data_IF_984278815473
#
_entry.id   IF_984278815473
#
_cell.length_a   1.000
_cell.length_b   1.000
_cell.length_c   1.000
_cell.angle_alpha   90.00
_cell.angle_beta   90.00
_cell.angle_gamma   90.00
#
_symmetry.space_group_name_H-M   'P 1'
#
loop_
_entity.id
_entity.type
_entity.pdbx_description
1 polymer ?
#
# COMPACT_ATOMS: atom_id res chain seq x y z
N UNK A 1 23.97 47.58 -56.39
CA UNK A 1 23.22 47.16 -57.43
C UNK A 1 21.73 47.51 -56.69
N UNK A 2 21.22 48.58 -56.87
CA UNK A 2 20.02 48.74 -55.67
C UNK A 2 19.16 48.29 -57.30
N UNK A 3 18.36 46.92 -57.43
CA UNK A 3 17.15 47.32 -58.32
C UNK A 3 16.72 47.98 -58.11
N UNK A 4 15.94 48.80 -59.11
CA UNK A 4 15.22 50.15 -59.17
C UNK A 4 14.00 49.15 -59.01
N UNK A 5 12.88 48.94 -58.20
CA UNK A 5 11.39 48.28 -58.06
C UNK A 5 10.40 49.18 -58.98
N UNK A 6 10.21 48.64 -60.38
CA UNK A 6 9.67 49.60 -61.39
C UNK A 6 8.04 48.96 -60.86
N UNK A 7 7.68 50.20 -60.44
CA UNK A 7 6.43 50.40 -59.97
C UNK A 7 5.06 50.66 -60.92
N UNK A 8 5.53 50.81 -61.99
CA UNK A 8 4.73 50.72 -63.48
C UNK A 8 4.45 49.07 -63.94
N UNK A 9 4.93 48.02 -63.29
CA UNK A 9 4.87 46.96 -63.59
C UNK A 9 3.56 46.38 -62.41
N UNK A 10 3.23 46.81 -61.23
CA UNK A 10 2.22 47.17 -60.87
C UNK A 10 0.59 46.29 -61.68
N UNK A 11 0.02 46.98 -62.61
CA UNK A 11 -1.19 46.74 -63.62
C UNK A 11 -1.58 45.38 -63.48
N UNK A 12 -0.16 44.03 -63.25
CA UNK A 12 -0.11 42.97 -63.52
C UNK A 12 -1.17 42.35 -62.24
N UNK A 13 -1.15 43.23 -61.25
CA UNK A 13 -1.68 42.48 -59.42
C UNK A 13 -3.31 42.30 -60.41
N UNK A 14 -3.47 41.04 -60.22
CA UNK A 14 -4.89 40.66 -60.03
C UNK A 14 -5.86 40.82 -58.50
N UNK A 15 -6.00 42.37 -58.66
CA UNK A 15 -7.04 42.95 -57.48
C UNK A 15 -7.94 42.15 -56.79
N UNK A 16 -8.75 40.77 -58.15
CA UNK A 16 -8.85 40.01 -57.29
C UNK A 16 -8.78 38.65 -56.84
N UNK A 17 -7.85 38.33 -57.03
CA UNK A 17 -7.06 37.43 -55.89
C UNK A 17 -6.88 37.75 -54.54
N UNK A 18 -8.55 36.69 -54.48
CA UNK A 18 -8.40 36.62 -53.13
C UNK A 18 -7.39 35.57 -52.15
N UNK A 19 -6.55 35.87 -51.55
CA UNK A 19 -5.59 35.51 -50.64
C UNK A 19 -6.77 33.82 -49.73
N UNK A 20 -7.52 33.75 -49.17
CA UNK A 20 -8.38 32.81 -48.76
C UNK A 20 -8.33 33.93 -46.99
N UNK A 21 -8.22 34.59 -47.05
CA UNK A 21 -8.29 35.58 -45.78
C UNK A 21 -9.65 36.66 -46.04
N UNK A 22 -10.61 36.17 -44.85
CA UNK A 22 -12.06 37.01 -44.38
C UNK A 22 -11.24 37.76 -43.00
N UNK A 23 -11.59 39.18 -43.20
CA UNK A 23 -11.60 39.86 -42.00
C UNK A 23 -12.41 39.28 -41.19
N UNK A 24 -12.30 39.02 -39.91
CA UNK A 24 -13.23 38.80 -38.92
C UNK A 24 -13.39 39.99 -38.06
N UNK A 25 -14.91 40.31 -37.57
CA UNK A 25 -14.76 41.54 -36.80
C UNK A 25 -14.30 40.99 -35.30
N UNK A 26 -14.33 42.03 -34.43
CA UNK A 26 -13.70 42.33 -33.06
C UNK A 26 -14.88 41.21 -32.08
N UNK A 27 -16.32 41.17 -32.71
CA UNK A 27 -17.19 40.53 -31.46
C UNK A 27 -16.90 38.99 -32.18
N UNK A 28 -16.53 38.94 -32.97
CA UNK A 28 -16.19 37.14 -33.97
C UNK A 28 -14.82 36.87 -32.85
N UNK A 29 -14.00 37.45 -32.86
CA UNK A 29 -13.04 37.29 -32.30
C UNK A 29 -13.01 37.34 -30.25
N UNK A 30 -14.06 37.83 -29.53
CA UNK A 30 -14.52 37.84 -28.64
C UNK A 30 -15.14 36.27 -28.09
N UNK A 31 -16.19 36.04 -29.33
CA UNK A 31 -16.59 35.22 -29.11
C UNK A 31 -15.71 34.11 -28.94
N UNK A 32 -14.91 33.64 -30.20
CA UNK A 32 -14.02 32.82 -30.44
C UNK A 32 -13.35 32.71 -28.80
N UNK A 33 -12.44 33.54 -28.35
CA UNK A 33 -11.73 33.93 -26.84
C UNK A 33 -12.93 33.25 -25.39
N UNK A 34 -14.27 33.64 -25.65
CA UNK A 34 -15.10 33.28 -24.84
C UNK A 34 -15.12 31.24 -24.36
N UNK A 35 -15.17 30.59 -26.02
CA UNK A 35 -15.40 29.77 -26.28
C UNK A 35 -14.30 28.84 -26.05
N UNK A 36 -13.18 29.13 -25.81
CA UNK A 36 -11.77 28.51 -25.53
C UNK A 36 -11.62 28.61 -24.29
N UNK A 37 -11.98 30.30 -23.50
CA UNK A 37 -11.53 30.37 -22.05
C UNK A 37 -12.91 28.92 -20.81
N UNK A 38 -13.93 29.19 -21.54
CA UNK A 38 -14.96 27.77 -21.49
C UNK A 38 -14.84 26.64 -21.39
N UNK A 39 -13.96 26.19 -22.59
CA UNK A 39 -13.23 24.69 -22.67
C UNK A 39 -11.99 24.79 -21.75
N UNK A 40 -11.15 25.56 -21.54
CA UNK A 40 -9.97 25.39 -20.39
C UNK A 40 -10.33 25.59 -19.23
N UNK A 41 -11.57 26.01 -19.15
CA UNK A 41 -11.90 26.18 -17.29
C UNK A 41 -12.53 24.83 -17.21
N UNK A 42 -13.33 24.43 -18.33
CA UNK A 42 -13.76 23.13 -17.88
C UNK A 42 -13.02 21.97 -18.09
N UNK A 43 -12.11 21.48 -18.80
CA UNK A 43 -11.07 20.63 -19.26
C UNK A 43 -10.18 20.95 -17.21
N UNK A 44 -9.98 22.00 -17.05
CA UNK A 44 -9.16 22.62 -15.64
C UNK A 44 -10.15 21.64 -14.64
N UNK A 45 -11.11 21.92 -14.61
CA UNK A 45 -12.10 21.54 -13.33
C UNK A 45 -12.68 20.02 -13.35
N UNK A 46 -12.71 19.77 -14.82
CA UNK A 46 -12.97 18.21 -14.57
C UNK A 46 -11.63 17.29 -14.40
N UNK A 47 -10.42 17.77 -14.52
CA UNK A 47 -8.94 16.89 -14.40
C UNK A 47 -8.95 17.26 -12.85
N UNK A 48 -8.43 18.71 -12.38
CA UNK A 48 -8.34 18.57 -10.95
C UNK A 48 -9.49 18.41 -9.91
N UNK A 49 -10.82 17.67 -9.89
CA UNK A 49 -11.58 17.12 -9.27
C UNK A 49 -11.11 15.43 -9.54
N UNK A 50 -10.84 15.24 -10.79
CA UNK A 50 -10.70 13.72 -10.69
C UNK A 50 -9.15 12.94 -10.39
N UNK A 51 -8.28 13.96 -10.28
CA UNK A 51 -7.06 13.95 -9.13
C UNK A 51 -7.26 13.76 -7.91
N UNK A 52 -8.43 14.97 -7.00
CA UNK A 52 -8.34 15.30 -5.99
C UNK A 52 -9.43 13.84 -5.48
N UNK A 53 -10.26 13.75 -5.97
CA UNK A 53 -10.74 12.36 -5.29
C UNK A 53 -9.74 10.97 -5.57
N UNK A 54 -9.06 11.00 -6.98
CA UNK A 54 -8.05 9.70 -6.20
C UNK A 54 -7.07 9.91 -5.56
N UNK A 55 -6.62 11.43 -4.72
CA UNK A 55 -5.97 11.63 -3.67
C UNK A 55 -6.51 11.56 -2.38
N UNK A 56 -7.81 12.04 -2.18
CA UNK A 56 -8.22 11.31 -1.22
C UNK A 56 -8.81 9.75 -0.70
N UNK A 57 -8.80 9.29 -2.07
CA UNK A 57 -8.78 7.98 -1.70
C UNK A 57 -7.46 7.02 -1.13
N UNK A 58 -6.15 7.56 -2.01
CA UNK A 58 -4.70 7.22 -1.63
C UNK A 58 -4.60 7.81 -0.26
N UNK A 59 -5.37 8.51 0.49
CA UNK A 59 -4.94 9.42 1.64
C UNK A 59 -5.89 8.17 2.62
N UNK A 60 -7.25 7.97 2.38
CA UNK A 60 -7.87 7.29 2.90
C UNK A 60 -7.25 5.61 3.45
N UNK A 61 -7.02 5.06 1.77
CA UNK A 61 -5.55 3.80 1.68
C UNK A 61 -4.77 3.11 2.87
N UNK A 62 -4.21 4.60 2.34
CA UNK A 62 -2.98 4.69 3.66
C UNK A 62 -3.26 5.18 5.23
N UNK A 63 -4.05 5.72 5.48
CA UNK A 63 -5.07 5.57 6.96
C UNK A 63 -5.23 5.20 7.29
N UNK A 64 -6.13 3.68 6.68
CA UNK A 64 -6.35 2.09 6.81
C UNK A 64 -4.86 1.37 6.86
N UNK A 65 -3.94 1.58 6.21
CA UNK A 65 -2.88 0.49 6.21
C UNK A 65 -1.80 0.98 7.60
N UNK A 66 -1.63 2.47 7.77
CA UNK A 66 -1.34 2.75 9.11
C UNK A 66 -2.20 1.86 10.63
N UNK A 67 -3.69 1.67 9.99
CA UNK A 67 -4.75 1.29 11.26
C UNK A 67 -4.38 -0.58 11.12
N UNK A 68 -4.12 -1.18 10.17
CA UNK A 68 -3.60 -2.58 9.66
C UNK A 68 -2.29 -2.98 10.22
N UNK A 69 -1.37 -2.05 10.04
CA UNK A 69 -0.23 -2.63 10.75
C UNK A 69 0.38 -2.42 11.90
N UNK A 70 -1.03 -1.82 12.68
CA UNK A 70 -0.96 -1.00 14.54
C UNK A 70 -1.66 -2.93 15.16
N UNK A 71 -2.96 -3.05 13.97
CA UNK A 71 -3.56 -4.22 14.78
C UNK A 71 -2.69 -5.50 14.38
N UNK A 72 -1.60 -5.50 13.06
CA UNK A 72 -1.00 -6.75 12.86
C UNK A 72 0.09 -6.65 14.25
N UNK A 73 0.68 -5.67 14.22
CA UNK A 73 1.96 -5.83 15.91
C UNK A 73 1.25 -6.11 16.97
N UNK A 74 -0.25 -5.70 17.04
CA UNK A 74 -0.49 -5.85 18.49
C UNK A 74 -1.21 -7.36 18.46
N UNK A 75 -1.58 -7.88 17.58
CA UNK A 75 -1.69 -9.93 16.91
C UNK A 75 -0.33 -10.43 17.43
N UNK A 76 0.25 -9.70 16.66
CA UNK A 76 1.75 -10.57 16.45
C UNK A 76 1.93 -10.40 18.17
N UNK A 77 1.79 -9.20 19.05
CA UNK A 77 2.34 -9.47 20.32
C UNK A 77 1.30 -10.39 21.20
N UNK A 78 0.11 -10.41 21.21
CA UNK A 78 -0.64 -11.29 21.57
C UNK A 78 -0.50 -12.68 21.45
N UNK A 79 -0.07 -12.97 20.26
CA UNK A 79 0.66 -14.79 19.35
C UNK A 79 1.96 -14.11 20.49
N UNK A 80 2.84 -13.69 20.41
CA UNK A 80 3.61 -13.70 21.00
C UNK A 80 3.75 -14.66 22.50
N UNK A 81 3.12 -13.57 23.46
CA UNK A 81 2.65 -13.57 24.49
C UNK A 81 1.93 -15.44 24.47
N UNK A 82 1.10 -15.43 24.41
CA UNK A 82 0.58 -17.04 23.85
C UNK A 82 1.50 -17.97 23.42
N UNK A 83 2.18 -18.25 23.05
CA UNK A 83 3.22 -19.01 22.51
C UNK A 83 4.15 -19.30 23.77
N UNK A 84 4.36 -17.74 24.61
CA UNK A 84 5.33 -17.72 25.93
C UNK A 84 5.22 -18.42 26.58
N UNK A 85 3.40 -18.02 27.19
CA UNK A 85 3.14 -19.30 28.39
C UNK A 85 2.49 -20.25 28.09
N UNK A 86 2.32 -20.74 26.87
CA UNK A 86 2.93 -22.71 26.49
C UNK A 86 4.45 -23.01 26.83
N UNK A 87 4.77 -22.38 26.17
CA UNK A 87 6.47 -22.68 26.48
C UNK A 87 6.69 -22.97 27.87
N UNK A 88 6.39 -21.56 28.62
CA UNK A 88 6.38 -21.99 30.15
C UNK A 88 6.04 -23.19 30.68
N UNK A 89 4.64 -23.29 29.90
CA UNK A 89 4.45 -24.26 30.83
C UNK A 89 4.34 -25.87 30.64
N UNK A 90 4.46 -25.71 29.60
CA UNK A 90 6.01 -27.18 28.75
C UNK A 90 7.04 -27.02 29.60
N UNK A 91 7.71 -26.10 30.20
CA UNK A 91 8.87 -26.26 31.05
C UNK A 91 8.87 -26.17 32.18
N UNK A 92 7.73 -26.63 32.86
CA UNK A 92 7.01 -26.10 34.32
C UNK A 92 6.66 -28.02 33.85
N UNK A 93 6.37 -28.34 32.98
CA UNK A 93 6.23 -30.24 33.20
C UNK A 93 7.57 -31.14 33.26
N UNK A 94 8.13 -30.30 32.15
CA UNK A 94 9.63 -31.30 31.71
C UNK A 94 11.28 -30.94 32.67
N UNK A 95 11.00 -29.84 33.48
CA UNK A 95 12.34 -29.30 34.20
C UNK A 95 12.30 -30.41 35.57
N UNK A 96 11.35 -30.69 36.17
CA UNK A 96 11.27 -31.58 37.62
C UNK A 96 11.66 -32.89 36.52
N UNK A 97 11.56 -33.19 35.94
CA UNK A 97 11.68 -34.42 35.13
C UNK A 97 13.06 -34.44 34.86
N UNK A 98 13.85 -33.69 34.42
CA UNK A 98 15.39 -33.50 34.10
C UNK A 98 15.99 -33.69 35.33
N UNK A 99 15.46 -32.73 36.47
CA UNK A 99 16.31 -32.14 37.52
C UNK A 99 16.25 -33.93 38.46
N UNK A 100 15.15 -34.77 38.49
CA UNK A 100 15.08 -35.76 39.20
C UNK A 100 15.99 -36.96 38.73
N UNK A 101 16.07 -37.15 37.12
CA UNK A 101 17.07 -37.41 36.34
C UNK A 101 18.25 -38.09 37.09
N UNK A 102 18.88 -36.34 36.57
CA UNK A 102 20.03 -36.04 37.41
C UNK A 102 21.12 -36.35 38.98
N UNK A 103 19.42 -36.42 39.58
CA UNK A 103 19.55 -36.95 40.66
C UNK A 103 20.79 -38.02 41.33
N UNK A 104 21.34 -38.07 42.55
CA UNK A 104 22.57 -39.47 42.69
C UNK A 104 23.20 -39.42 41.66
N UNK A 105 24.39 -38.60 41.36
CA UNK A 105 24.78 -39.18 39.66
C UNK A 105 25.57 -40.31 39.95
N UNK A 106 26.05 -40.82 40.86
CA UNK A 106 27.32 -42.10 41.74
C UNK A 106 26.04 -43.46 41.44
N UNK A 107 24.45 -43.31 40.75
CA UNK A 107 24.23 -44.55 40.94
C UNK A 107 23.41 -44.46 39.23
N UNK A 108 23.96 -45.37 38.72
CA UNK A 108 23.60 -45.92 37.46
C UNK A 108 22.27 -45.96 37.16
N UNK A 109 21.60 -46.52 38.35
CA UNK A 109 20.25 -47.02 38.20
C UNK A 109 18.95 -46.26 38.89
N UNK A 110 17.82 -45.77 38.57
CA UNK A 110 16.72 -45.33 39.26
C UNK A 110 15.90 -46.25 39.49
N UNK A 111 15.62 -46.08 40.60
CA UNK A 111 13.72 -47.54 41.18
C UNK A 111 12.89 -46.24 40.60
N UNK A 112 11.74 -46.28 39.53
CA UNK A 112 10.93 -45.49 39.19
C UNK A 112 9.95 -46.56 39.04
N UNK A 113 9.12 -46.36 40.29
CA UNK A 113 7.78 -47.37 40.16
C UNK A 113 6.83 -46.61 39.29
N UNK A 114 5.58 -47.96 38.73
CA UNK A 114 4.64 -46.97 37.77
C UNK A 114 4.91 -46.58 37.02
N UNK A 115 6.64 -46.31 36.37
CA UNK A 115 7.05 -45.34 35.60
C UNK A 115 5.65 -44.69 34.21
N UNK A 116 5.55 -46.35 33.30
CA UNK A 116 4.92 -46.58 32.16
C UNK A 116 3.32 -45.32 32.18
N UNK A 117 2.56 -45.33 33.34
CA UNK A 117 1.55 -45.08 33.60
C UNK A 117 2.02 -43.00 34.09
N UNK A 118 2.75 -43.15 34.54
CA UNK A 118 3.37 -41.38 35.26
C UNK A 118 3.84 -40.84 33.82
N UNK A 119 4.63 -41.48 33.36
CA UNK A 119 5.19 -40.93 31.73
C UNK A 119 4.24 -40.55 30.97
N UNK A 120 3.62 -41.49 30.64
CA UNK A 120 2.12 -41.25 30.14
C UNK A 120 1.26 -40.07 29.99
N UNK A 121 0.97 -40.20 31.24
CA UNK A 121 0.21 -38.74 32.00
C UNK A 121 1.00 -37.38 31.44
N UNK A 122 2.02 -37.61 31.28
CA UNK A 122 3.09 -36.30 31.50
C UNK A 122 3.11 -35.70 30.07
N UNK A 123 3.34 -36.63 29.41
CA UNK A 123 3.10 -37.11 27.18
C UNK A 123 1.81 -36.22 27.54
N UNK A 124 0.48 -36.96 27.75
CA UNK A 124 -0.88 -36.48 27.83
C UNK A 124 -0.53 -34.64 27.77
N UNK A 125 -0.34 -34.88 28.97
CA UNK A 125 -0.22 -32.98 29.43
C UNK A 125 0.39 -31.83 28.50
N UNK A 126 1.89 -32.39 27.91
CA UNK A 126 2.67 -31.81 26.98
C UNK A 126 2.28 -31.94 25.54
N UNK A 127 1.10 -33.00 24.93
CA UNK A 127 0.50 -33.00 23.87
C UNK A 127 -0.72 -32.08 23.71
N UNK A 128 -1.20 -31.96 25.06
CA UNK A 128 -2.45 -30.77 24.77
C UNK A 128 -2.09 -29.58 24.64
N UNK A 129 -0.94 -29.15 25.27
CA UNK A 129 -0.56 -27.96 25.62
C UNK A 129 0.25 -27.56 23.84
N UNK A 130 0.68 -28.50 23.70
CA UNK A 130 1.60 -28.49 22.38
C UNK A 130 1.03 -28.75 20.62
N UNK A 131 -0.77 -29.30 21.22
CA UNK A 131 -1.81 -29.48 19.71
C UNK A 131 -2.67 -28.57 19.89
N UNK A 132 -2.96 -28.03 21.70
CA UNK A 132 -4.46 -27.70 21.25
C UNK A 132 -5.60 -28.52 21.54
N UNK A 133 -5.51 -29.27 21.78
CA UNK A 133 -6.42 -30.46 21.99
C UNK A 133 -6.91 -30.44 23.83
#
# INVERSE_FOLDING_TARGET
>A
MAEDFDINSIDDIDMNFDFGFTTVDEDEVQEFETAVQERVAKAAGHETGALEAKMDKLLKLREDDSSYQLLFEKRKAELEDVYKEQMRKVEKLILPLLHNLMKNPENEYIKWPNRTNIVQSQINKIVAITRGV
#
